data_IF_541878226591
#
_entry.id   IF_541878226591
#
_cell.length_a   1.000
_cell.length_b   1.000
_cell.length_c   1.000
_cell.angle_alpha   90.00
_cell.angle_beta   90.00
_cell.angle_gamma   90.00
#
_symmetry.space_group_name_H-M   'P 1'
#
loop_
_entity.id
_entity.type
_entity.pdbx_description
1 polymer ?
#
# COMPACT_ATOMS: atom_id res chain seq x y z
N UNK A 1 -12.97 26.15 1.18
CA UNK A 1 -13.31 25.00 0.98
C UNK A 1 -14.27 25.12 2.04
N UNK A 2 -15.51 24.16 2.06
CA UNK A 2 -16.50 24.04 2.78
C UNK A 2 -16.38 23.29 4.62
N UNK A 3 -16.35 23.11 5.21
CA UNK A 3 -16.22 22.21 6.62
C UNK A 3 -16.74 21.00 5.89
N UNK A 4 -17.46 20.67 5.15
CA UNK A 4 -17.92 19.34 5.10
C UNK A 4 -16.98 18.67 3.89
N UNK A 5 -16.12 19.27 2.89
CA UNK A 5 -15.21 19.08 2.20
C UNK A 5 -13.87 19.00 2.85
N UNK A 6 -13.25 19.48 3.93
CA UNK A 6 -12.30 19.33 5.31
C UNK A 6 -12.73 18.01 5.23
N UNK A 7 -13.96 17.81 6.08
CA UNK A 7 -14.20 16.32 6.83
C UNK A 7 -13.91 15.22 6.28
N UNK A 8 -14.59 15.17 4.88
CA UNK A 8 -14.37 14.34 3.33
C UNK A 8 -12.83 14.01 3.18
N UNK A 9 -12.46 14.83 2.95
CA UNK A 9 -10.69 14.76 2.96
C UNK A 9 -9.92 14.23 4.12
N UNK A 10 -10.39 14.51 5.50
CA UNK A 10 -10.06 13.87 6.35
C UNK A 10 -10.54 12.76 6.52
N UNK A 11 -11.25 11.97 6.62
CA UNK A 11 -12.05 10.80 6.65
C UNK A 11 -11.21 9.66 5.65
N UNK A 12 -10.95 10.43 4.47
CA UNK A 12 -10.35 9.66 3.30
C UNK A 12 -8.62 9.49 3.21
N UNK A 13 -8.22 10.43 4.18
CA UNK A 13 -6.45 10.48 4.67
C UNK A 13 -6.77 9.21 5.69
N UNK A 14 -7.36 9.28 6.78
CA UNK A 14 -7.82 8.16 7.65
C UNK A 14 -7.99 6.99 7.13
N UNK A 15 -8.55 6.96 6.05
CA UNK A 15 -8.56 5.40 5.30
C UNK A 15 -7.63 5.13 4.77
N UNK A 16 -6.80 5.66 4.22
CA UNK A 16 -5.84 5.69 3.14
C UNK A 16 -4.36 5.15 4.05
N UNK A 17 -4.39 5.70 5.30
CA UNK A 17 -3.30 5.97 6.40
C UNK A 17 -3.56 4.05 6.96
N UNK A 18 -5.03 3.86 6.99
CA UNK A 18 -5.10 2.49 7.44
C UNK A 18 -4.60 1.17 6.24
N UNK A 19 -5.40 1.72 5.27
CA UNK A 19 -5.01 0.73 4.02
C UNK A 19 -3.09 0.69 3.91
N UNK A 20 -2.59 1.34 4.08
CA UNK A 20 -1.16 1.69 4.15
C UNK A 20 -0.81 0.81 5.29
N UNK A 21 -1.40 0.69 6.05
CA UNK A 21 -0.61 -0.17 7.32
C UNK A 21 -0.83 -1.57 7.13
N UNK A 22 -1.95 -2.22 6.46
CA UNK A 22 -2.21 -3.35 6.00
C UNK A 22 -1.50 -3.68 4.49
N UNK A 23 -1.23 -2.96 3.73
CA UNK A 23 -0.32 -3.15 2.68
C UNK A 23 1.36 -3.60 3.33
N UNK A 24 1.92 -2.62 4.15
CA UNK A 24 3.07 -2.72 5.13
C UNK A 24 3.33 -4.12 5.51
N UNK A 25 1.88 -4.54 6.08
CA UNK A 25 2.04 -5.95 6.48
C UNK A 25 1.77 -7.20 5.89
N UNK A 26 1.04 -6.84 4.23
CA UNK A 26 1.06 -7.68 3.44
C UNK A 26 2.17 -7.97 2.35
N UNK A 27 3.36 -6.78 2.32
CA UNK A 27 4.73 -6.99 2.26
C UNK A 27 5.10 -7.77 3.05
N UNK A 28 5.33 -7.34 4.41
CA UNK A 28 6.45 -8.04 5.34
C UNK A 28 6.24 -9.71 5.11
N UNK A 29 4.61 -10.14 5.25
CA UNK A 29 4.43 -11.78 4.74
C UNK A 29 4.84 -12.01 3.65
N UNK A 30 4.78 -11.21 2.87
CA UNK A 30 5.52 -11.93 1.12
C UNK A 30 7.08 -11.99 1.55
N UNK A 31 7.69 -10.96 1.87
CA UNK A 31 9.02 -11.31 2.26
C UNK A 31 9.21 -12.38 2.91
N UNK A 32 8.78 -12.87 3.73
CA UNK A 32 8.89 -14.27 4.83
C UNK A 32 8.93 -14.99 3.64
N UNK A 33 7.69 -14.95 3.57
CA UNK A 33 7.51 -16.05 2.27
C UNK A 33 8.22 -16.47 0.90
N UNK A 34 9.24 -15.26 0.44
CA UNK A 34 9.89 -15.54 -0.13
C UNK A 34 11.14 -15.85 0.47
N UNK A 35 11.75 -15.81 2.01
CA UNK A 35 13.08 -16.72 2.10
C UNK A 35 12.39 -18.11 2.23
N UNK A 36 11.83 -18.66 2.29
CA UNK A 36 11.37 -19.82 2.38
C UNK A 36 11.11 -20.99 1.21
N UNK A 37 11.13 -19.76 0.26
CA UNK A 37 10.78 -20.49 -1.64
C UNK A 37 12.09 -20.64 -2.26
N UNK A 38 12.43 -21.82 -3.06
CA UNK A 38 13.57 -21.95 -3.42
C UNK A 38 13.64 -21.02 -4.57
N UNK A 39 15.06 -20.58 -5.12
CA UNK A 39 15.37 -19.58 -5.94
C UNK A 39 15.10 -20.18 -7.60
N UNK A 40 14.63 -19.74 -7.98
CA UNK A 40 14.08 -19.64 -9.53
C UNK A 40 13.08 -21.03 -9.57
N UNK A 41 12.15 -21.10 -8.35
CA UNK A 41 11.04 -21.77 -8.23
C UNK A 41 9.70 -20.84 -9.27
N UNK A 42 8.89 -21.84 -9.86
CA UNK A 42 7.64 -21.07 -10.35
C UNK A 42 7.30 -20.09 -8.86
N UNK A 43 6.64 -21.09 -7.89
CA UNK A 43 6.30 -20.55 -6.58
C UNK A 43 6.79 -19.07 -6.11
N UNK A 44 8.70 -18.84 -6.13
CA UNK A 44 9.13 -17.56 -5.95
C UNK A 44 9.01 -16.65 -6.82
N UNK A 45 8.64 -16.56 -7.90
CA UNK A 45 8.17 -15.97 -9.21
C UNK A 45 7.15 -15.67 -9.15
N UNK A 46 5.85 -16.25 -8.83
CA UNK A 46 4.33 -15.90 -8.52
C UNK A 46 4.17 -15.20 -7.35
N UNK A 47 5.17 -15.09 -6.17
CA UNK A 47 5.09 -14.46 -4.86
C UNK A 47 6.06 -12.98 -5.21
N UNK A 48 7.34 -13.06 -6.13
CA UNK A 48 7.94 -11.87 -6.45
C UNK A 48 7.20 -11.05 -7.24
N UNK A 49 5.87 -10.93 -8.09
CA UNK A 49 4.92 -10.52 -8.48
C UNK A 49 4.23 -10.43 -7.19
N UNK A 50 3.54 -10.98 -7.25
CA UNK A 50 2.81 -10.18 -5.91
C UNK A 50 3.93 -8.97 -4.95
N UNK A 51 4.19 -9.47 -4.89
CA UNK A 51 5.47 -8.53 -4.22
C UNK A 51 6.05 -6.89 -5.10
N UNK A 52 5.71 -7.16 -6.24
CA UNK A 52 5.82 -5.78 -7.08
C UNK A 52 4.43 -5.08 -7.08
N UNK A 53 3.27 -5.76 -7.01
CA UNK A 53 1.99 -4.86 -6.77
C UNK A 53 1.80 -4.78 -5.48
N UNK A 54 2.07 -5.05 -4.60
CA UNK A 54 2.12 -4.52 -3.22
C UNK A 54 2.59 -3.14 -3.26
N UNK A 55 4.11 -3.20 -3.48
CA UNK A 55 5.20 -1.79 -3.55
C UNK A 55 4.01 -1.36 -4.42
N UNK A 56 3.79 -1.22 -5.56
CA UNK A 56 2.86 -0.22 -6.74
C UNK A 56 1.91 0.65 -6.02
N UNK A 57 1.07 -0.54 -5.42
CA UNK A 57 -0.03 0.11 -3.98
C UNK A 57 0.31 0.72 -3.58
N UNK A 58 1.56 0.53 -2.62
CA UNK A 58 1.97 1.86 -1.33
C UNK A 58 2.83 2.52 -1.97
N UNK A 59 3.26 2.94 -3.32
CA UNK A 59 3.44 4.05 -4.07
C UNK A 59 2.25 4.90 -4.24
N UNK A 60 1.24 4.15 -4.93
CA UNK A 60 0.14 4.97 -5.21
C UNK A 60 -0.84 5.65 -3.96
N UNK A 61 -0.66 4.89 -2.69
CA UNK A 61 -1.25 5.38 -1.54
C UNK A 61 -0.23 6.08 -1.46
N UNK A 62 0.24 6.16 -1.16
CA UNK A 62 1.37 7.28 -0.88
C UNK A 62 1.47 9.03 -1.47
N UNK A 63 1.16 8.66 -2.91
CA UNK A 63 0.67 10.10 -4.35
C UNK A 63 -0.11 10.23 -3.50
N UNK A 64 -1.30 9.32 -3.31
CA UNK A 64 -2.88 9.94 -2.71
C UNK A 64 -3.00 10.93 -1.87
N UNK A 65 -2.14 10.33 -0.42
CA UNK A 65 -2.35 10.82 0.54
C UNK A 65 -1.43 12.07 0.42
N UNK A 66 -0.90 12.18 -0.63
CA UNK A 66 0.24 13.82 -0.90
C UNK A 66 -0.74 14.43 -1.58
N UNK A 67 -1.45 14.07 -2.60
CA UNK A 67 -2.38 14.74 -3.19
C UNK A 67 -3.74 15.88 -2.43
N UNK A 68 -3.97 14.83 -1.31
CA UNK A 68 -4.84 14.98 -0.46
C UNK A 68 -4.50 16.36 0.30
N UNK A 69 -3.53 15.91 0.87
CA UNK A 69 -2.62 16.85 1.92
C UNK A 69 -2.43 18.50 1.40
N UNK A 70 -2.14 18.15 -0.29
CA UNK A 70 -2.12 19.57 -0.88
C UNK A 70 -3.45 20.34 -1.01
N UNK A 71 -4.48 19.38 -1.33
CA UNK A 71 -6.11 20.09 -1.55
C UNK A 71 -6.41 20.53 0.05
N UNK A 72 -5.55 20.99 0.61
CA UNK A 72 -6.40 21.29 2.64
C UNK A 72 -5.40 22.44 2.87
#
# INVERSE_FOLDING_TARGET
>A
MSVENKARIWRALKALRAQRVILLRRLAEINENLRCLPLGSRARQEVLEARVSIKRALRLNEIAIKNLRRSC
#
